data_IF_454093754666
#
_entry.id   IF_454093754666
#
_cell.length_a   1.000
_cell.length_b   1.000
_cell.length_c   1.000
_cell.angle_alpha   90.00
_cell.angle_beta   90.00
_cell.angle_gamma   90.00
#
_symmetry.space_group_name_H-M   'P 1'
#
loop_
_entity.id
_entity.type
_entity.pdbx_description
1 polymer ?
#
# COMPACT_ATOMS: atom_id res chain seq x y z
N UNK A 1 -29.62 11.11 9.78
CA UNK A 1 -28.74 10.54 10.61
C UNK A 1 -28.11 9.36 9.44
N UNK A 2 -27.04 8.79 9.83
CA UNK A 2 -26.54 7.67 8.87
C UNK A 2 -26.70 6.24 9.33
N UNK A 3 -27.29 5.26 8.82
CA UNK A 3 -27.29 3.84 8.67
C UNK A 3 -25.69 3.24 8.83
N UNK A 4 -25.77 1.81 9.28
CA UNK A 4 -24.39 1.58 9.46
C UNK A 4 -24.03 1.26 7.72
N UNK A 5 -25.03 0.92 6.99
CA UNK A 5 -24.64 0.71 5.83
C UNK A 5 -23.92 2.10 5.10
N UNK A 6 -24.73 3.31 5.69
CA UNK A 6 -24.15 4.25 4.59
C UNK A 6 -22.79 4.64 5.20
N UNK A 7 -22.48 4.43 6.85
CA UNK A 7 -21.41 4.58 6.99
C UNK A 7 -19.90 3.70 6.70
N UNK A 8 -20.59 2.53 6.34
CA UNK A 8 -19.43 2.06 5.89
C UNK A 8 -19.44 2.20 4.28
N UNK A 9 -20.34 2.65 3.00
CA UNK A 9 -20.33 3.32 2.43
C UNK A 9 -19.99 4.39 1.78
N UNK A 10 -19.53 5.01 2.39
CA UNK A 10 -18.86 6.62 2.87
C UNK A 10 -17.16 6.17 3.31
N UNK A 11 -17.31 5.25 4.27
CA UNK A 11 -15.44 4.76 4.19
C UNK A 11 -14.97 4.20 3.33
N UNK A 12 -15.46 3.24 2.80
CA UNK A 12 -15.26 2.60 1.13
C UNK A 12 -14.98 3.46 0.56
N UNK A 13 -15.61 4.48 0.09
CA UNK A 13 -14.96 5.80 -1.16
C UNK A 13 -13.99 6.19 -0.46
N UNK A 14 -13.87 6.50 1.08
CA UNK A 14 -12.85 6.99 1.31
C UNK A 14 -11.20 6.49 1.31
N UNK A 15 -11.30 4.71 1.45
CA UNK A 15 -10.58 3.86 0.89
C UNK A 15 -10.19 3.87 0.02
N UNK A 16 -11.21 4.20 -1.59
CA UNK A 16 -10.82 4.16 -3.00
C UNK A 16 -10.04 5.52 -3.09
N UNK A 17 -10.16 6.47 -2.61
CA UNK A 17 -9.49 8.09 -2.49
C UNK A 17 -8.39 7.75 -1.99
N UNK A 18 -8.13 6.92 -0.69
CA UNK A 18 -6.94 7.30 -0.02
C UNK A 18 -5.93 5.97 -1.07
N UNK A 19 -6.87 4.82 -1.50
CA UNK A 19 -5.47 4.58 -2.67
C UNK A 19 -4.88 4.82 -3.75
N UNK A 20 -6.20 5.86 -4.66
CA UNK A 20 -5.68 6.81 -5.84
C UNK A 20 -4.93 7.59 -5.45
N UNK A 21 -4.47 8.21 -3.86
CA UNK A 21 -3.86 9.24 -3.18
C UNK A 21 -2.30 8.68 -3.51
N UNK A 22 -2.77 7.37 -2.70
CA UNK A 22 -1.24 6.33 -2.61
C UNK A 22 -0.64 6.29 -3.82
N UNK A 23 -1.24 5.86 -4.88
CA UNK A 23 -0.65 5.17 -5.77
C UNK A 23 0.12 6.65 -6.52
N UNK A 24 -0.84 7.83 -6.50
CA UNK A 24 -0.19 9.16 -7.17
C UNK A 24 0.79 9.87 -6.71
N UNK A 25 0.96 9.43 -5.26
CA UNK A 25 1.77 9.70 -4.81
C UNK A 25 3.46 9.35 -5.00
N UNK A 26 3.66 7.78 -4.89
CA UNK A 26 4.34 6.76 -4.56
C UNK A 26 5.37 7.38 -6.46
N UNK A 27 3.87 7.02 -6.98
CA UNK A 27 4.29 6.85 -8.85
C UNK A 27 5.06 8.16 -9.11
N UNK A 28 4.96 9.30 -8.24
CA UNK A 28 6.04 10.36 -8.53
C UNK A 28 7.65 10.16 -7.57
N UNK A 29 7.50 9.30 -6.81
CA UNK A 29 8.74 9.26 -6.36
C UNK A 29 9.88 8.61 -7.29
N UNK A 30 11.18 8.83 -7.75
CA UNK A 30 11.88 7.92 -8.94
C UNK A 30 12.30 6.86 -8.33
N UNK A 31 12.93 6.80 -6.96
CA UNK A 31 13.28 5.47 -6.57
C UNK A 31 11.62 4.59 -6.03
N UNK A 32 10.84 4.51 -6.15
CA UNK A 32 9.93 3.61 -6.13
C UNK A 32 9.88 2.97 -7.23
N UNK A 33 9.73 1.79 -7.27
CA UNK A 33 9.71 0.47 -8.41
C UNK A 33 8.72 0.19 -8.57
N UNK A 34 7.76 -0.54 -7.15
CA UNK A 34 6.41 -1.46 -7.73
C UNK A 34 5.73 -0.84 -5.79
N UNK A 35 4.66 -0.65 -6.35
CA UNK A 35 3.49 -0.42 -4.63
C UNK A 35 2.61 -1.47 -5.22
N UNK A 36 2.07 -2.46 -4.15
CA UNK A 36 1.25 -3.28 -4.31
C UNK A 36 0.31 -3.40 -3.03
N UNK A 37 -0.74 -3.34 -3.23
CA UNK A 37 -1.90 -3.51 -2.21
C UNK A 37 -2.35 -4.67 -2.20
N UNK A 38 -2.68 -4.99 -0.55
CA UNK A 38 -2.66 -6.38 0.17
C UNK A 38 -3.73 -6.66 0.71
N UNK A 39 -3.86 -7.51 1.80
CA UNK A 39 -5.17 -7.88 2.82
C UNK A 39 -6.15 -7.74 2.51
N UNK A 40 -7.43 -7.35 3.79
CA UNK A 40 -8.22 -7.60 3.68
C UNK A 40 -9.08 -6.17 2.20
N UNK A 41 -8.57 -5.38 2.16
CA UNK A 41 -9.01 -4.63 1.59
C UNK A 41 -8.86 -4.66 -0.26
N UNK A 42 -7.66 -5.66 -0.51
CA UNK A 42 -7.12 -6.58 -1.69
C UNK A 42 -8.52 -7.32 -1.92
N UNK A 43 -9.00 -8.21 -0.81
CA UNK A 43 -9.87 -9.06 -1.13
C UNK A 43 -11.01 -8.58 -0.76
N UNK A 44 -11.56 -7.74 -1.36
CA UNK A 44 -12.79 -7.19 -1.51
C UNK A 44 -13.81 -6.55 0.00
N UNK A 45 -12.93 -6.12 1.28
CA UNK A 45 -13.68 -6.18 2.32
C UNK A 45 -13.36 -5.01 2.50
N UNK A 46 -14.64 -4.24 2.19
CA UNK A 46 -14.32 -2.71 2.84
C UNK A 46 -15.38 -2.82 3.63
N UNK A 47 -14.88 -2.48 4.86
CA UNK A 47 -15.50 -2.57 6.65
C UNK A 47 -15.17 -1.11 6.94
N UNK A 48 -15.64 -0.93 8.48
CA UNK A 48 -15.54 -0.02 8.73
C UNK A 48 -14.16 -0.43 9.94
N UNK A 49 -12.95 0.32 9.66
CA UNK A 49 -12.00 0.06 10.20
C UNK A 49 -10.90 -0.38 9.49
N UNK A 50 -10.97 -1.08 8.51
CA UNK A 50 -10.37 -1.67 7.58
C UNK A 50 -8.77 -0.65 6.74
N UNK A 51 -8.22 -0.91 7.34
CA UNK A 51 -6.33 -0.24 6.73
C UNK A 51 -6.05 -0.54 5.63
N UNK A 52 -4.85 -0.39 4.95
CA UNK A 52 -4.60 0.17 3.31
C UNK A 52 -3.36 -0.76 4.45
N UNK A 53 -3.34 -1.61 3.83
CA UNK A 53 -1.52 -2.96 3.45
C UNK A 53 -1.09 -2.56 2.15
N UNK A 54 -0.23 -1.88 2.32
CA UNK A 54 0.70 -1.56 1.04
C UNK A 54 2.17 -2.34 1.08
N UNK A 55 2.82 -3.03 0.48
CA UNK A 55 3.98 -3.21 -0.28
C UNK A 55 4.84 -2.24 -0.87
N UNK A 56 5.83 -1.44 -0.44
CA UNK A 56 6.74 -0.77 -1.70
C UNK A 56 7.87 -1.08 -1.65
N UNK A 57 8.22 -1.49 -3.12
CA UNK A 57 9.49 -1.87 -3.40
C UNK A 57 10.08 -0.47 -4.24
N UNK A 58 11.56 0.04 -3.15
CA UNK A 58 12.23 1.34 -3.78
C UNK A 58 14.08 0.87 -3.66
N UNK A 59 14.17 1.65 -4.29
CA UNK A 59 15.72 2.08 -4.25
C UNK A 59 16.04 2.73 -3.45
N UNK A 60 16.56 2.82 -2.20
CA UNK A 60 16.90 3.38 -1.42
C UNK A 60 18.62 2.88 -0.35
N UNK A 61 18.73 4.08 0.09
CA UNK A 61 20.08 3.43 1.09
C UNK A 61 19.86 3.65 2.37
N UNK A 62 18.65 4.31 2.97
CA UNK A 62 17.83 4.29 3.92
C UNK A 62 17.74 3.22 4.73
N UNK A 63 17.91 3.18 6.44
CA UNK A 63 17.74 1.62 7.02
C UNK A 63 16.18 1.66 7.14
N UNK A 64 15.86 0.09 7.60
CA UNK A 64 14.44 -0.07 7.63
C UNK A 64 13.51 1.00 8.19
N UNK A 65 13.45 1.26 8.98
CA UNK A 65 12.77 2.40 10.25
C UNK A 65 12.66 3.64 9.62
N UNK A 66 14.17 4.37 9.06
CA UNK A 66 13.66 5.38 8.37
C UNK A 66 13.72 5.55 6.65
N UNK A 67 13.25 4.64 6.23
CA UNK A 67 12.60 4.27 4.72
C UNK A 67 10.85 4.62 5.36
N UNK A 68 10.57 3.78 6.19
CA UNK A 68 8.71 4.03 6.63
C UNK A 68 9.08 5.78 7.31
N UNK A 69 9.40 5.80 7.97
CA UNK A 69 9.18 7.37 8.52
C UNK A 69 8.91 8.37 7.64
N UNK A 70 10.42 8.22 6.55
CA UNK A 70 9.98 9.00 4.79
C UNK A 70 8.55 9.08 4.63
N UNK A 71 8.33 7.49 4.17
CA UNK A 71 7.46 7.45 3.11
C UNK A 71 5.55 7.91 4.17
N UNK A 72 5.80 7.54 5.38
CA UNK A 72 4.72 7.91 6.27
C UNK A 72 4.79 9.63 6.37
N UNK A 73 5.31 10.01 6.16
CA UNK A 73 5.59 11.88 6.52
C UNK A 73 5.31 12.21 5.09
N UNK A 74 5.68 11.75 3.82
CA UNK A 74 4.91 12.07 2.85
C UNK A 74 3.63 11.66 2.02
N UNK A 75 3.50 10.76 2.37
CA UNK A 75 1.63 10.17 1.98
C UNK A 75 0.54 11.22 2.80
N UNK A 76 0.60 11.11 4.39
CA UNK A 76 0.23 11.76 5.41
C UNK A 76 -1.37 11.94 5.07
N UNK A 77 -1.82 10.52 4.93
CA UNK A 77 -3.37 10.24 4.56
C UNK A 77 -4.12 9.87 5.66
N UNK A 78 -5.64 10.41 5.31
CA UNK A 78 -6.38 10.72 6.86
C UNK A 78 -7.48 9.30 6.95
N UNK A 79 -6.48 8.26 6.96
CA UNK A 79 -6.92 6.54 7.70
C UNK A 79 -4.99 5.90 7.90
N UNK A 80 -5.89 4.92 8.52
CA UNK A 80 -4.36 3.87 8.86
C UNK A 80 -3.69 3.46 8.00
N UNK A 81 -2.74 2.92 7.92
CA UNK A 81 -1.97 2.92 6.52
C UNK A 81 -0.77 2.00 7.30
N UNK A 82 -0.77 0.76 6.87
CA UNK A 82 0.45 -0.01 7.34
C UNK A 82 1.60 -0.48 5.97
N UNK A 83 2.57 0.34 5.97
CA UNK A 83 4.14 0.21 4.88
C UNK A 83 4.45 -0.68 5.28
N UNK A 84 4.96 -2.04 4.20
CA UNK A 84 6.59 -2.68 4.30
C UNK A 84 7.07 -2.24 2.93
N UNK A 85 8.13 -1.78 3.39
CA UNK A 85 9.28 -0.94 2.63
C UNK A 85 10.27 -1.55 2.40
N UNK A 86 10.59 -2.46 1.23
CA UNK A 86 11.89 -3.26 0.70
C UNK A 86 12.62 -2.71 -0.54
N UNK A 87 13.48 -2.90 -0.44
CA UNK A 87 14.78 -2.38 -1.55
C UNK A 87 14.79 -3.79 -2.49
N UNK A 88 14.89 -3.52 -4.21
CA UNK A 88 14.43 -4.79 -4.67
C UNK A 88 15.80 -5.85 -4.42
N UNK A 89 16.45 -5.79 -3.65
CA UNK A 89 17.57 -6.84 -3.59
C UNK A 89 16.80 -7.49 -1.93
N UNK A 90 16.05 -7.11 -1.08
CA UNK A 90 15.46 -7.72 -0.03
C UNK A 90 14.35 -8.21 -0.32
N UNK A 91 13.53 -7.67 -1.59
CA UNK A 91 12.49 -8.37 -2.13
C UNK A 91 12.92 -9.35 -2.62
N UNK A 92 13.55 -9.59 -3.42
CA UNK A 92 14.33 -10.97 -4.30
C UNK A 92 14.53 -11.54 -2.96
N UNK A 93 15.14 -11.53 -2.09
CA UNK A 93 15.33 -12.54 -0.82
C UNK A 93 14.34 -13.04 -0.37
N UNK A 94 13.11 -12.57 0.08
CA UNK A 94 11.68 -13.07 0.85
C UNK A 94 10.65 -13.13 -0.19
N UNK A 95 10.45 -12.80 -1.42
CA UNK A 95 9.17 -13.46 -2.36
C UNK A 95 9.01 -14.30 -2.31
N UNK A 96 9.54 -15.57 -1.89
CA UNK A 96 9.46 -16.99 -1.92
C UNK A 96 8.77 -17.61 -0.58
N UNK A 97 8.95 -17.01 0.45
CA UNK A 97 8.67 -16.87 1.79
C UNK A 97 6.81 -16.83 1.49
N UNK A 98 6.41 -18.45 1.99
CA UNK A 98 4.57 -17.89 2.28
C UNK A 98 4.02 -16.58 2.00
N UNK A 99 4.53 -15.98 3.02
CA UNK A 99 3.41 -14.31 3.65
C UNK A 99 3.73 -13.33 1.98
N UNK A 100 4.79 -13.44 1.49
CA UNK A 100 5.41 -12.20 0.42
C UNK A 100 4.67 -13.23 -0.59
N UNK A 101 4.55 -14.16 -1.04
CA UNK A 101 3.93 -14.96 -2.20
C UNK A 101 2.85 -14.89 -2.03
N UNK A 102 2.10 -14.79 -1.19
CA UNK A 102 0.46 -14.22 -0.62
C UNK A 102 0.08 -13.28 -1.07
N UNK A 103 1.66 -12.35 -0.90
CA UNK A 103 0.62 -10.62 -1.14
C UNK A 103 1.01 -10.98 -3.13
N UNK A 104 1.89 -11.29 -3.94
CA UNK A 104 1.87 -11.22 -4.99
C UNK A 104 0.37 -11.85 -5.49
N UNK A 105 0.27 -13.22 -5.04
CA UNK A 105 -0.80 -13.58 -5.68
C UNK A 105 -2.28 -13.34 -5.45
N UNK A 106 -2.48 -12.41 -4.62
CA UNK A 106 -3.74 -11.82 -4.49
C UNK A 106 -3.48 -10.26 -3.99
N UNK A 107 -2.70 -9.86 -3.83
CA UNK A 107 -2.78 -8.32 -4.00
C UNK A 107 -2.81 -7.90 -5.12
N UNK A 108 -3.34 -6.15 -5.28
CA UNK A 108 -3.57 -5.26 -6.52
C UNK A 108 -1.88 -4.38 -6.43
N UNK A 109 -2.20 -4.40 -8.13
CA UNK A 109 -0.37 -3.93 -8.17
C UNK A 109 -0.92 -2.24 -8.26
N UNK A 110 -0.44 -1.52 -7.61
CA UNK A 110 -1.16 0.05 -7.82
C UNK A 110 -0.02 1.03 -8.63
N UNK A 111 0.98 0.43 -8.76
CA UNK A 111 2.07 1.22 -9.62
C UNK A 111 3.02 0.19 -9.79
N UNK A 112 4.01 -0.19 -10.82
CA UNK A 112 4.74 -0.77 -11.45
C UNK A 112 5.65 0.06 -12.52
N UNK A 113 7.18 0.47 -12.08
CA UNK A 113 7.91 1.29 -13.13
C UNK A 113 7.99 0.89 -14.29
N UNK A 114 7.95 1.43 -14.99
CA UNK A 114 8.47 0.95 -16.44
C UNK A 114 7.13 0.24 -17.47
N UNK A 115 6.31 0.35 -16.72
CA UNK A 115 5.11 -0.06 -17.18
C UNK A 115 3.52 1.09 -17.97
N UNK A 116 3.51 1.28 -18.92
CA UNK A 116 3.00 2.36 -19.62
C UNK A 116 1.14 1.83 -18.90
#
# INVERSE_FOLDING_TARGET
>A
MNSLAEKREIYAKKLDKAKEQLAHVLSQMPEVERVILFGSYSRGKKVLLTDLDVLVILRTSLGFLERLKFLYQSLALPMDLDLICLTPEEFEAVKEKPFFKKILEEGIVLYEKGRA
#
